data_IF_238074262826
#
_entry.id   IF_238074262826
#
_cell.length_a   1.000
_cell.length_b   1.000
_cell.length_c   1.000
_cell.angle_alpha   90.00
_cell.angle_beta   90.00
_cell.angle_gamma   90.00
#
_symmetry.space_group_name_H-M   'P 1'
#
loop_
_entity.id
_entity.type
_entity.pdbx_description
1 polymer ?
#
# COMPACT_ATOMS: atom_id res chain seq x y z
N UNK A 1 -5.65 -1.32 11.42
CA UNK A 1 -5.30 -1.24 13.03
C UNK A 1 -5.33 -3.04 13.40
N UNK A 2 -4.27 -4.08 13.81
CA UNK A 2 -4.21 -5.47 14.04
C UNK A 2 -4.38 -5.37 15.26
N UNK A 3 -5.42 -6.64 15.54
CA UNK A 3 -5.41 -7.19 16.92
C UNK A 3 -4.63 -8.46 17.38
N UNK A 4 -4.50 -8.09 18.47
CA UNK A 4 -3.46 -9.18 19.30
C UNK A 4 -3.86 -10.05 19.63
N UNK A 5 -4.31 -11.24 19.71
CA UNK A 5 -3.96 -12.53 20.83
C UNK A 5 -3.08 -12.78 20.97
N UNK A 6 -2.58 -12.94 22.36
CA UNK A 6 -1.48 -12.72 22.96
C UNK A 6 -1.01 -14.58 23.30
N UNK A 7 -1.42 -15.40 22.06
CA UNK A 7 -0.43 -16.52 22.43
C UNK A 7 0.45 -16.98 20.94
N UNK A 8 1.65 -17.07 20.87
CA UNK A 8 2.88 -16.88 20.23
C UNK A 8 3.22 -16.52 19.25
N UNK A 9 2.47 -15.01 19.39
CA UNK A 9 3.18 -14.04 18.18
C UNK A 9 2.53 -13.75 17.10
N UNK A 10 1.03 -14.79 16.90
CA UNK A 10 0.69 -14.24 15.83
C UNK A 10 -0.40 -12.96 16.31
N UNK A 11 -0.74 -12.25 15.00
CA UNK A 11 -1.25 -11.10 15.05
C UNK A 11 -2.87 -11.31 13.86
N UNK A 12 -3.71 -11.03 14.07
CA UNK A 12 -5.05 -11.65 13.35
C UNK A 12 -5.67 -9.89 12.62
N UNK A 13 -5.84 -10.25 12.11
CA UNK A 13 -6.92 -9.12 11.27
C UNK A 13 -8.17 -9.33 11.65
N UNK A 14 -8.15 -8.01 12.46
CA UNK A 14 -9.69 -7.83 12.78
C UNK A 14 -10.02 -6.18 12.37
N UNK A 15 -11.16 -6.23 11.51
CA UNK A 15 -11.79 -5.51 10.92
C UNK A 15 -12.92 -4.70 11.58
N UNK A 16 -13.36 -5.25 12.70
CA UNK A 16 -14.39 -4.99 13.41
C UNK A 16 -14.66 -3.20 14.25
N UNK A 17 -13.38 -2.78 13.89
CA UNK A 17 -13.06 -1.14 14.22
C UNK A 17 -13.82 -0.29 13.50
N UNK A 18 -13.66 -0.52 12.00
CA UNK A 18 -13.94 -0.11 10.97
C UNK A 18 -14.80 -0.60 10.34
N UNK A 19 -15.59 -1.90 11.04
CA UNK A 19 -17.00 -2.48 10.28
C UNK A 19 -17.86 -3.01 11.70
N UNK A 20 -17.86 -1.99 12.36
CA UNK A 20 -18.26 -1.97 14.30
C UNK A 20 -19.61 -3.01 14.38
N UNK A 21 -20.64 -3.23 13.12
CA UNK A 21 -21.77 -4.18 13.19
C UNK A 21 -21.98 -4.87 12.06
N UNK A 22 -20.37 -5.74 12.39
CA UNK A 22 -20.07 -6.88 11.63
C UNK A 22 -20.26 -7.07 10.19
N UNK A 23 -20.98 -5.96 9.59
CA UNK A 23 -21.52 -6.16 8.33
C UNK A 23 -20.73 -6.57 7.01
N UNK A 24 -21.69 -7.11 6.29
CA UNK A 24 -20.91 -6.92 4.92
C UNK A 24 -20.62 -5.61 4.56
N UNK A 25 -19.51 -5.17 4.11
CA UNK A 25 -19.76 -3.90 3.26
C UNK A 25 -19.55 -4.00 2.05
N UNK A 26 -20.97 -3.87 0.93
CA UNK A 26 -20.20 -3.81 -0.91
C UNK A 26 -19.45 -2.05 -0.90
N UNK A 27 -18.61 -2.63 -1.35
CA UNK A 27 -17.75 -1.32 -2.42
C UNK A 27 -17.84 -1.24 -3.63
N UNK A 28 -17.93 -0.09 -3.97
CA UNK A 28 -18.42 -0.05 -5.71
C UNK A 28 -16.67 0.31 -6.31
N UNK A 29 -16.46 -0.14 -7.16
CA UNK A 29 -15.15 -0.40 -7.86
C UNK A 29 -14.48 0.96 -7.70
N UNK A 30 -15.03 2.20 -7.77
CA UNK A 30 -14.40 3.27 -7.98
C UNK A 30 -14.00 3.56 -6.42
N UNK A 31 -14.66 3.43 -5.67
CA UNK A 31 -14.12 3.65 -4.40
C UNK A 31 -12.84 2.43 -3.56
N UNK A 32 -12.57 1.30 -4.17
CA UNK A 32 -12.24 0.44 -3.93
C UNK A 32 -10.53 1.02 -4.56
N UNK A 33 -10.40 1.51 -5.89
CA UNK A 33 -9.75 1.90 -6.08
C UNK A 33 -8.96 3.45 -5.90
N UNK A 34 -10.41 4.39 -5.37
CA UNK A 34 -9.93 5.77 -4.72
C UNK A 34 -9.51 5.65 -3.16
N UNK A 35 -9.55 4.54 -2.54
CA UNK A 35 -8.88 4.04 -1.73
C UNK A 35 -7.60 3.44 -1.17
N UNK A 36 -6.98 3.03 -2.58
CA UNK A 36 -5.91 1.92 -2.31
C UNK A 36 -4.61 3.03 -1.98
N UNK A 37 -4.12 3.88 -2.44
CA UNK A 37 -3.41 4.62 -1.83
C UNK A 37 -2.95 4.74 0.00
N UNK A 38 -4.28 4.99 0.87
CA UNK A 38 -4.52 5.07 1.82
C UNK A 38 -4.69 4.11 2.56
N UNK A 39 -5.30 3.04 1.76
CA UNK A 39 -5.60 1.45 2.33
C UNK A 39 -6.48 1.35 3.43
N UNK A 40 -7.62 2.43 2.83
CA UNK A 40 -9.16 3.14 4.19
C UNK A 40 -9.82 1.64 4.50
N UNK A 41 -9.90 0.85 3.90
CA UNK A 41 -10.64 -0.63 3.88
C UNK A 41 -9.63 -2.03 4.08
N UNK A 42 -8.28 -1.75 4.37
CA UNK A 42 -7.23 -2.50 4.70
C UNK A 42 -7.40 -4.14 3.61
N UNK A 43 -7.79 -3.49 1.97
CA UNK A 43 -8.12 -4.45 1.13
C UNK A 43 -7.01 -4.89 0.24
N UNK A 44 -5.72 -4.00 -0.04
CA UNK A 44 -4.40 -4.20 -0.49
C UNK A 44 -3.65 -5.54 -0.88
N UNK A 45 -4.02 -6.29 0.66
CA UNK A 45 -2.70 -7.59 1.01
C UNK A 45 -3.95 -8.70 0.12
N UNK A 46 -3.43 -9.50 -0.72
CA UNK A 46 -3.51 -10.39 -1.39
C UNK A 46 -4.16 -11.67 -0.34
N UNK A 47 -3.22 -12.00 0.80
CA UNK A 47 -3.58 -12.51 1.50
C UNK A 47 -4.63 -12.00 2.26
N UNK A 48 -5.46 -13.28 3.00
CA UNK A 48 -6.56 -13.46 3.86
C UNK A 48 -7.71 -12.79 2.98
N UNK A 49 -7.74 -12.81 1.71
CA UNK A 49 -8.77 -12.45 0.43
C UNK A 49 -9.09 -13.70 -0.38
N UNK A 50 -10.47 -13.53 -0.52
CA UNK A 50 -10.79 -15.11 -1.59
C UNK A 50 -11.59 -13.97 -3.52
N UNK A 51 -10.52 -14.20 -3.85
CA UNK A 51 -11.01 -13.71 -5.62
C UNK A 51 -11.35 -14.91 -6.71
N UNK A 52 -12.22 -14.75 -7.28
CA UNK A 52 -12.59 -15.39 -8.40
C UNK A 52 -11.05 -15.33 -9.44
N UNK A 53 -11.00 -16.92 -9.44
CA UNK A 53 -9.79 -17.52 -10.00
C UNK A 53 -9.95 -17.06 -11.96
N UNK A 54 -11.31 -16.71 -12.66
CA UNK A 54 -10.97 -15.77 -13.59
C UNK A 54 -10.70 -14.31 -13.67
N UNK A 55 -10.62 -14.09 -12.81
CA UNK A 55 -9.69 -12.08 -12.43
C UNK A 55 -8.51 -12.41 -12.70
N UNK A 56 -8.14 -13.61 -12.40
CA UNK A 56 -6.26 -13.76 -12.41
C UNK A 56 -5.70 -13.77 -14.03
N UNK A 57 -6.67 -14.14 -14.68
CA UNK A 57 -6.33 -14.39 -16.35
C UNK A 57 -5.95 -12.96 -17.09
N UNK A 58 -4.25 -13.29 -17.38
CA UNK A 58 -3.36 -12.50 -17.40
C UNK A 58 -2.97 -11.68 -16.80
N UNK A 59 -3.31 -11.44 -15.61
CA UNK A 59 -2.69 -10.46 -13.93
C UNK A 59 -1.40 -11.26 -13.72
N UNK A 60 -0.76 -10.45 -13.24
CA UNK A 60 0.80 -10.96 -12.97
C UNK A 60 1.35 -9.61 -11.66
N UNK A 61 2.09 -10.64 -10.74
CA UNK A 61 3.04 -9.84 -9.88
C UNK A 61 3.86 -9.03 -10.41
N UNK A 62 4.48 -7.92 -10.33
CA UNK A 62 5.76 -7.52 -10.36
C UNK A 62 7.11 -8.10 -10.23
N UNK A 63 8.20 -8.73 -11.06
CA UNK A 63 9.27 -9.48 -10.19
C UNK A 63 10.18 -8.34 -9.73
N UNK A 64 10.97 -8.78 -8.71
CA UNK A 64 11.80 -8.02 -8.34
C UNK A 64 11.30 -6.60 -7.53
N UNK A 65 10.43 -6.11 -7.16
CA UNK A 65 9.57 -5.03 -6.48
C UNK A 65 9.38 -5.69 -5.38
N UNK A 66 9.12 -4.97 -4.13
CA UNK A 66 8.65 -5.17 -2.50
C UNK A 66 7.44 -4.35 -2.65
N UNK A 67 6.43 -4.69 -1.89
CA UNK A 67 4.96 -4.39 -1.52
C UNK A 67 4.36 -4.48 -3.12
N UNK A 68 5.10 -5.42 -3.51
CA UNK A 68 3.78 -6.27 -4.96
C UNK A 68 2.69 -6.17 -4.47
N UNK A 69 1.51 -6.43 -3.54
CA UNK A 69 0.52 -6.93 -3.05
C UNK A 69 0.08 -5.40 -3.93
N UNK A 70 0.22 -4.01 -2.96
CA UNK A 70 -0.10 -2.70 -3.19
C UNK A 70 0.09 -2.23 -4.76
N UNK A 71 1.05 -2.94 -5.06
CA UNK A 71 1.65 -2.72 -6.83
C UNK A 71 0.80 -3.46 -7.52
N UNK A 72 0.00 -4.40 -7.55
CA UNK A 72 -1.07 -5.15 -8.67
C UNK A 72 -2.00 -5.90 -8.25
N UNK A 73 -2.55 -5.86 -6.94
CA UNK A 73 -4.20 -6.31 -6.22
C UNK A 73 -4.74 -5.11 -7.17
N UNK A 74 -4.69 -4.30 -7.24
CA UNK A 74 -5.75 -3.31 -7.58
C UNK A 74 -5.75 -3.30 -8.73
N UNK A 75 -5.50 -3.86 -9.69
CA UNK A 75 -5.92 -4.58 -11.02
C UNK A 75 -7.34 -5.53 -11.34
N UNK A 76 -7.57 -6.08 -10.03
CA UNK A 76 -8.39 -6.53 -10.14
C UNK A 76 -9.81 -5.72 -9.79
N UNK A 77 -9.52 -5.04 -9.52
CA UNK A 77 -10.53 -4.15 -8.71
C UNK A 77 -12.10 -3.75 -10.02
N UNK A 78 -11.35 -3.58 -11.14
CA UNK A 78 -12.02 -2.81 -12.68
C UNK A 78 -12.73 -4.05 -13.01
N UNK A 79 -11.90 -5.50 -12.88
CA UNK A 79 -12.35 -6.65 -13.74
C UNK A 79 -13.49 -7.41 -12.40
N UNK A 80 -13.62 -6.48 -10.56
CA UNK A 80 -14.54 -7.64 -10.28
C UNK A 80 -16.11 -6.73 -10.28
N UNK A 81 -16.59 -8.04 -10.42
CA UNK A 81 -18.03 -7.94 -10.92
C UNK A 81 -18.77 -6.67 -8.99
N UNK A 82 -18.33 -7.20 -8.14
CA UNK A 82 -18.51 -6.39 -6.83
C UNK A 82 -17.58 -6.94 -5.61
N UNK A 83 -17.09 -5.65 -5.00
CA UNK A 83 -15.67 -6.05 -3.96
C UNK A 83 -16.66 -6.09 -2.60
N UNK A 84 -16.46 -6.91 -1.72
CA UNK A 84 -17.39 -7.00 -0.62
C UNK A 84 -15.87 -7.00 0.43
N UNK A 85 -16.07 -6.39 1.67
CA UNK A 85 -15.21 -6.20 2.70
C UNK A 85 -15.81 -6.84 3.98
N UNK A 86 -15.43 -7.73 5.22
CA UNK A 86 -15.91 -8.54 5.76
C UNK A 86 -15.48 -8.09 7.24
N UNK A 87 -16.00 -8.16 8.54
CA UNK A 87 -15.26 -7.84 9.16
C UNK A 87 -14.24 -9.09 10.07
N UNK A 88 -14.85 -10.64 10.01
CA UNK A 88 -14.36 -11.42 10.23
C UNK A 88 -13.41 -12.11 9.21
N UNK A 89 -12.24 -11.82 8.50
CA UNK A 89 -11.07 -12.28 8.32
C UNK A 89 -10.47 -12.61 9.43
N UNK A 90 -10.42 -14.49 9.58
CA UNK A 90 -9.35 -15.04 10.47
C UNK A 90 -8.55 -15.23 9.61
N UNK A 91 -7.56 -14.32 8.93
CA UNK A 91 -6.07 -14.25 8.51
C UNK A 91 -4.70 -14.12 10.01
N UNK A 92 -4.27 -14.90 10.04
CA UNK A 92 -3.32 -14.69 11.06
C UNK A 92 -1.97 -14.17 10.44
N UNK A 93 -1.44 -13.23 10.70
CA UNK A 93 0.01 -12.51 10.41
C UNK A 93 0.92 -13.03 11.25
N UNK A 94 1.72 -13.59 11.29
CA UNK A 94 3.12 -14.10 11.56
C UNK A 94 4.18 -12.69 11.88
N UNK A 95 4.15 -12.15 13.37
CA UNK A 95 5.65 -11.26 12.92
C UNK A 95 6.51 -11.98 13.88
N UNK A 96 7.92 -11.97 12.93
CA UNK A 96 9.05 -11.92 13.35
C UNK A 96 9.95 -10.80 12.95
N UNK A 97 11.05 -10.89 14.11
CA UNK A 97 11.99 -9.65 14.21
C UNK A 97 12.71 -10.09 12.40
N UNK A 98 13.06 -11.20 12.41
CA UNK A 98 14.03 -11.61 11.36
C UNK A 98 13.08 -11.51 10.16
N UNK A 99 11.58 -11.26 9.90
CA UNK A 99 10.91 -12.21 9.29
C UNK A 99 10.57 -10.58 7.94
N UNK A 100 10.44 -10.67 6.94
CA UNK A 100 10.02 -9.69 6.15
C UNK A 100 9.71 -7.74 7.18
N UNK A 101 8.82 -7.90 7.51
CA UNK A 101 7.98 -7.10 8.63
C UNK A 101 8.68 -6.54 9.27
N UNK A 102 9.23 -7.32 10.32
CA UNK A 102 10.44 -6.90 11.13
C UNK A 102 11.08 -6.77 10.81
N UNK A 103 11.92 -6.86 9.89
CA UNK A 103 13.31 -6.39 8.90
C UNK A 103 13.30 -4.97 8.67
N UNK A 104 11.81 -4.91 7.66
CA UNK A 104 11.16 -3.45 7.26
C UNK A 104 11.36 -2.32 8.60
N UNK A 105 10.69 -2.78 10.21
CA UNK A 105 10.78 -2.02 11.32
C UNK A 105 12.11 -1.46 11.61
N UNK A 106 13.00 -2.05 11.06
CA UNK A 106 14.40 -1.81 11.80
C UNK A 106 15.13 -0.57 11.26
N UNK A 107 16.10 0.15 11.80
CA UNK A 107 16.68 1.22 11.79
C UNK A 107 17.81 0.87 10.41
N UNK A 108 17.84 1.83 9.32
CA UNK A 108 18.11 1.58 8.19
C UNK A 108 19.32 3.10 7.64
N UNK A 109 20.14 2.92 6.97
CA UNK A 109 21.39 3.56 6.36
C UNK A 109 20.11 4.37 5.50
N UNK A 110 20.78 5.80 5.27
CA UNK A 110 19.83 6.61 3.67
C UNK A 110 19.73 5.51 2.46
N UNK A 111 21.24 4.75 2.14
CA UNK A 111 20.95 3.51 0.41
C UNK A 111 19.90 3.04 0.83
N UNK A 112 19.80 2.06 1.98
CA UNK A 112 18.92 0.79 2.85
C UNK A 112 17.35 1.79 2.51
N UNK A 113 17.36 3.32 2.85
CA UNK A 113 15.98 3.71 2.88
C UNK A 113 15.52 3.96 1.30
N UNK A 114 16.39 4.53 0.66
CA UNK A 114 16.28 5.03 -0.73
C UNK A 114 15.58 3.93 -1.30
N UNK A 115 16.16 2.76 -1.42
CA UNK A 115 15.89 0.86 -1.99
C UNK A 115 14.74 0.71 -1.64
N UNK A 116 13.90 0.59 -0.26
CA UNK A 116 12.63 0.11 0.19
C UNK A 116 11.86 1.45 -0.47
N UNK A 117 11.89 2.80 -0.46
CA UNK A 117 11.43 4.19 -1.06
C UNK A 117 11.22 4.12 -2.79
N UNK A 118 12.13 3.27 -3.46
CA UNK A 118 11.61 2.96 -4.78
C UNK A 118 10.90 2.18 -5.17
N UNK A 119 11.15 0.96 -4.62
CA UNK A 119 9.60 0.28 -4.83
C UNK A 119 8.41 0.50 -4.54
N UNK A 120 8.38 1.47 -3.60
CA UNK A 120 6.87 2.56 -2.73
C UNK A 120 6.40 2.58 -4.47
N UNK A 121 7.23 3.71 -4.49
CA UNK A 121 7.38 4.84 -5.46
C UNK A 121 7.03 4.06 -7.14
N UNK A 122 7.94 2.85 -7.54
CA UNK A 122 7.53 2.46 -8.45
C UNK A 122 5.87 2.07 -8.50
N UNK A 123 5.63 1.48 -7.47
CA UNK A 123 4.05 0.92 -7.47
C UNK A 123 3.33 2.07 -7.42
N UNK A 124 3.29 3.31 -6.51
CA UNK A 124 2.49 4.43 -6.65
C UNK A 124 2.39 4.83 -7.93
N UNK A 125 3.45 4.90 -8.79
CA UNK A 125 3.29 5.60 -10.41
C UNK A 125 2.82 4.65 -11.30
N UNK A 126 2.89 3.29 -11.36
CA UNK A 126 1.80 2.27 -11.61
C UNK A 126 0.68 2.19 -11.33
N UNK A 127 0.62 2.70 -9.87
CA UNK A 127 -1.31 2.99 -9.29
C UNK A 127 -1.61 4.32 -10.46
N UNK A 128 -1.23 5.20 -10.41
CA UNK A 128 -1.23 6.94 -10.94
C UNK A 128 -1.55 6.31 -12.53
N UNK A 129 -0.74 5.59 -13.57
CA UNK A 129 -0.65 4.83 -14.82
C UNK A 129 -1.83 4.60 -14.73
N UNK A 130 -2.45 3.54 -14.31
CA UNK A 130 -3.90 2.63 -14.41
C UNK A 130 -4.99 3.42 -14.21
N UNK A 131 -5.04 4.12 -13.05
CA UNK A 131 -6.03 5.15 -12.62
C UNK A 131 -6.54 6.29 -13.91
N UNK A 132 -4.99 6.57 -14.94
CA UNK A 132 -5.09 7.70 -16.18
C UNK A 132 -5.35 6.98 -17.23
N UNK A 133 -5.48 5.76 -17.53
CA UNK A 133 -5.73 4.98 -18.25
C UNK A 133 -7.32 4.27 -17.86
N UNK A 134 -8.18 4.55 -16.87
CA UNK A 134 -9.70 4.12 -16.54
C UNK A 134 -10.10 5.88 -16.82
N UNK A 135 -9.42 6.47 -16.84
CA UNK A 135 -9.91 7.67 -17.12
C UNK A 135 -10.83 8.83 -15.74
N UNK A 136 -9.91 8.36 -14.75
CA UNK A 136 -10.29 8.69 -13.02
C UNK A 136 -9.55 10.12 -13.15
N UNK A 137 -10.10 11.35 -12.53
CA UNK A 137 -9.72 12.51 -12.57
C UNK A 137 -8.08 12.55 -11.88
N UNK A 138 -7.63 12.66 -13.22
CA UNK A 138 -6.24 13.38 -13.28
C UNK A 138 -5.34 14.25 -12.29
N UNK A 139 -6.19 15.08 -11.88
CA UNK A 139 -5.76 15.84 -11.13
C UNK A 139 -5.36 15.65 -9.70
N UNK A 140 -6.59 14.89 -9.15
CA UNK A 140 -6.90 14.45 -7.90
C UNK A 140 -6.21 13.45 -7.68
N UNK A 141 -6.06 12.52 -8.85
CA UNK A 141 -4.98 11.43 -8.23
C UNK A 141 -3.43 11.56 -8.01
N UNK A 142 -3.16 12.88 -8.73
CA UNK A 142 -1.46 13.05 -8.86
C UNK A 142 -1.20 13.77 -7.75
N UNK A 143 -2.36 14.73 -6.68
CA UNK A 143 -2.40 15.50 -5.76
C UNK A 143 -2.24 14.55 -4.72
N UNK A 144 -3.58 13.01 -4.96
CA UNK A 144 -3.12 12.15 -3.63
C UNK A 144 -1.87 11.24 -3.68
N UNK A 145 -0.99 10.96 -4.64
CA UNK A 145 0.01 10.43 -4.46
C UNK A 145 1.18 11.35 -4.30
N UNK A 146 1.17 12.62 -4.42
CA UNK A 146 1.92 13.08 -3.54
C UNK A 146 1.82 13.41 -2.46
N UNK A 147 0.54 13.20 -1.86
CA UNK A 147 0.47 13.32 -0.53
C UNK A 147 0.43 11.88 -0.03
N UNK A 148 0.14 11.05 -0.33
CA UNK A 148 0.70 9.18 -0.17
C UNK A 148 2.18 9.31 -0.09
N UNK A 149 3.10 9.60 -1.32
CA UNK A 149 4.60 10.06 -0.60
C UNK A 149 5.17 10.83 -0.06
N UNK A 150 4.67 12.03 0.16
CA UNK A 150 5.07 12.78 1.15
C UNK A 150 4.81 11.82 2.77
N UNK A 151 3.40 11.37 3.13
CA UNK A 151 2.88 10.72 4.48
C UNK A 151 4.53 9.46 4.61
N UNK A 152 4.42 8.55 3.84
CA UNK A 152 5.43 7.73 3.96
C UNK A 152 6.64 7.95 3.93
N UNK A 153 7.22 9.58 2.96
CA UNK A 153 8.58 9.62 3.34
C UNK A 153 8.80 10.13 4.77
N UNK A 154 7.77 10.60 5.46
CA UNK A 154 8.03 10.91 6.99
C UNK A 154 8.13 9.97 7.58
N UNK A 155 7.15 8.86 7.71
CA UNK A 155 7.19 7.39 8.11
C UNK A 155 8.92 6.92 8.01
N UNK A 156 8.68 6.75 6.81
CA UNK A 156 10.47 6.29 6.70
C UNK A 156 11.54 6.74 6.69
N UNK A 157 11.34 8.17 6.79
CA UNK A 157 12.15 9.29 7.81
C UNK A 157 12.76 8.55 8.93
N UNK A 158 11.66 8.59 9.65
CA UNK A 158 11.66 8.34 11.07
C UNK A 158 12.48 6.91 11.71
N UNK A 159 12.46 6.13 10.63
CA UNK A 159 13.42 4.64 10.13
C UNK A 159 14.57 4.87 9.96
N UNK A 160 15.23 5.90 10.02
CA UNK A 160 16.43 6.42 9.54
C UNK A 160 17.88 5.70 11.08
N UNK A 161 18.67 5.37 10.93
CA UNK A 161 19.82 5.07 11.55
C UNK A 161 20.17 5.87 12.46
N UNK A 162 20.14 7.53 11.63
CA UNK A 162 21.11 8.72 12.13
C UNK A 162 19.77 9.70 11.55
N UNK A 163 19.99 10.64 12.20
CA UNK A 163 20.09 12.17 11.57
C UNK A 163 20.46 12.99 10.47
N UNK A 164 21.57 12.04 10.10
CA UNK A 164 22.08 12.55 8.84
C UNK A 164 21.63 11.55 7.71
N UNK A 165 21.62 10.47 8.21
CA UNK A 165 20.78 9.49 7.20
C UNK A 165 19.36 9.68 6.58
N UNK A 166 18.81 10.60 7.55
CA UNK A 166 17.54 11.19 8.06
C UNK A 166 17.27 12.45 6.98
N UNK A 167 18.24 13.13 6.93
CA UNK A 167 18.10 14.46 6.07
C UNK A 167 18.63 14.29 4.70
N UNK A 168 19.65 13.69 4.41
CA UNK A 168 19.91 13.21 2.79
C UNK A 168 18.93 11.99 2.68
N UNK A 169 18.04 11.55 3.35
CA UNK A 169 16.53 10.56 2.31
C UNK A 169 15.17 11.75 2.20
N UNK A 170 15.48 12.59 3.29
CA UNK A 170 14.45 13.62 3.10
C UNK A 170 14.73 14.66 1.87
N UNK A 171 15.72 14.81 1.78
CA UNK A 171 16.01 15.64 0.39
C UNK A 171 15.90 15.04 -1.07
N UNK A 172 16.65 13.79 -0.72
CA UNK A 172 16.48 12.28 -2.00
C UNK A 172 14.64 12.91 -2.42
N UNK A 173 13.69 12.21 -1.38
CA UNK A 173 12.28 12.21 -1.49
C UNK A 173 11.37 13.79 -2.17
N UNK A 174 12.31 14.85 -1.62
CA UNK A 174 11.72 16.36 -2.24
C UNK A 174 12.15 16.18 -3.39
N UNK A 175 13.17 15.68 -3.86
CA UNK A 175 13.67 16.03 -5.31
C UNK A 175 13.04 15.21 -6.14
N UNK A 176 12.56 13.93 -5.87
CA UNK A 176 11.74 12.78 -6.69
C UNK A 176 10.73 13.70 -6.70
N UNK A 177 9.62 13.56 -6.01
CA UNK A 177 8.41 14.62 -5.68
C UNK A 177 8.32 15.86 -6.75
N UNK A 178 9.55 16.92 -6.40
CA UNK A 178 9.44 17.91 -7.81
C UNK A 178 9.51 16.91 -8.92
N UNK A 179 10.17 16.36 -9.38
CA UNK A 179 9.92 15.69 -10.56
C UNK A 179 8.66 15.21 -10.85
N UNK A 180 8.06 14.38 -10.19
CA UNK A 180 6.76 14.06 -10.53
C UNK A 180 5.77 14.74 -10.45
N UNK A 181 5.77 15.83 -10.20
CA UNK A 181 4.70 17.11 -10.31
C UNK A 181 5.03 17.87 -11.18
N UNK A 182 6.41 18.09 -12.00
CA UNK A 182 6.77 18.26 -13.01
C UNK A 182 6.21 17.20 -14.12
N UNK A 183 6.18 15.59 -14.35
CA UNK A 183 5.40 15.28 -14.74
C UNK A 183 3.94 14.93 -15.06
N UNK A 184 3.35 15.63 -13.91
CA UNK A 184 2.21 15.20 -13.63
C UNK A 184 1.21 16.55 -14.09
N UNK A 185 2.32 17.52 -13.96
CA UNK A 185 1.48 19.17 -14.39
C UNK A 185 0.94 19.46 -13.22
N UNK A 186 1.50 19.28 -11.88
CA UNK A 186 0.77 19.85 -10.51
C UNK A 186 1.47 20.72 -10.11
#
# INVERSE_FOLDING_TARGET
MFFYIREDGDHYFDYSPFFSDLKMVKLSSTETLETVLFDKHQIIELAGTLIDSDLYKGWTCAQGIMYEDFGNKFKLYPRANEVVAVSEQLYGYRQRDDGTIGKTKQKKTFLEEVKISNNMMANVEKYVYYMELMNADDKKIHTDAINYITSYSLYRASMSKSEEDKNLYLEYMDKYKEKLKRYWNI
#
